data_IF_774691407735
#
_entry.id   IF_774691407735
#
_cell.length_a   1.000
_cell.length_b   1.000
_cell.length_c   1.000
_cell.angle_alpha   90.00
_cell.angle_beta   90.00
_cell.angle_gamma   90.00
#
_symmetry.space_group_name_H-M   'P 1'
#
loop_
_entity.id
_entity.type
_entity.pdbx_description
1 polymer ?
#
# COMPACT_ATOMS: atom_id res chain seq x y z
N UNK A 1 -45.37 20.40 15.63
CA UNK A 1 -44.99 19.39 15.88
C UNK A 1 -43.73 19.33 15.16
N UNK A 2 -42.95 19.53 15.56
CA UNK A 2 -41.33 19.28 14.82
C UNK A 2 -41.24 17.92 15.19
N UNK A 3 -40.84 16.86 14.24
CA UNK A 3 -40.47 15.65 14.25
C UNK A 3 -38.58 15.91 14.19
N UNK A 4 -38.03 15.61 15.23
CA UNK A 4 -36.52 15.29 15.43
C UNK A 4 -36.13 14.03 14.64
N UNK A 5 -35.60 14.10 13.76
CA UNK A 5 -34.78 12.76 12.98
C UNK A 5 -33.64 12.44 13.89
N UNK A 6 -33.20 11.85 14.60
CA UNK A 6 -32.09 11.41 14.90
C UNK A 6 -31.67 10.35 13.81
N UNK A 7 -30.56 11.09 12.96
CA UNK A 7 -29.58 9.60 12.33
C UNK A 7 -28.69 9.46 13.18
N UNK A 8 -29.21 7.77 13.70
CA UNK A 8 -27.99 7.16 14.18
C UNK A 8 -26.91 7.00 13.48
N UNK A 9 -25.60 7.61 13.37
CA UNK A 9 -24.36 7.10 12.54
C UNK A 9 -24.28 6.26 13.23
N UNK A 10 -24.45 4.87 12.47
CA UNK A 10 -23.79 3.57 12.95
C UNK A 10 -22.31 3.52 12.30
N UNK A 11 -21.46 4.06 13.26
CA UNK A 11 -20.20 3.81 12.99
C UNK A 11 -19.61 2.06 12.78
N UNK A 12 -20.20 2.28 11.27
CA UNK A 12 -19.67 0.35 10.74
C UNK A 12 -17.79 0.57 11.41
N UNK A 13 -17.78 0.15 12.15
CA UNK A 13 -15.71 -0.85 12.33
C UNK A 13 -15.58 -1.80 11.49
N UNK A 14 -15.11 -1.18 10.29
CA UNK A 14 -14.39 -2.16 9.50
C UNK A 14 -13.99 -3.08 9.89
N UNK A 15 -14.25 -4.61 9.80
CA UNK A 15 -14.10 -5.96 10.63
C UNK A 15 -13.21 -6.23 10.29
N UNK A 16 -11.54 -5.67 9.62
CA UNK A 16 -10.10 -6.21 9.22
C UNK A 16 -9.78 -5.59 10.60
N UNK A 17 -10.02 -4.70 11.46
CA UNK A 17 -9.37 -4.10 12.44
C UNK A 17 -9.46 -4.89 13.51
N UNK A 18 -10.31 -6.04 14.07
CA UNK A 18 -10.61 -6.61 15.02
C UNK A 18 -10.49 -8.24 15.09
N UNK A 19 -10.52 -8.82 14.04
CA UNK A 19 -10.22 -10.49 13.86
C UNK A 19 -8.98 -10.67 13.28
N UNK A 20 -7.80 -11.35 14.48
CA UNK A 20 -6.94 -12.06 14.02
C UNK A 20 -6.67 -12.59 15.36
N UNK A 21 -5.51 -13.61 15.05
CA UNK A 21 -5.01 -14.09 16.47
C UNK A 21 -3.36 -13.21 16.65
N UNK A 22 -3.44 -12.32 16.13
CA UNK A 22 -1.98 -11.34 16.73
C UNK A 22 -0.78 -11.69 15.47
N UNK A 23 -1.14 -12.58 14.50
CA UNK A 23 0.42 -12.60 13.87
C UNK A 23 0.03 -11.38 12.25
N UNK A 24 0.85 -10.81 13.21
CA UNK A 24 1.10 -9.60 11.81
C UNK A 24 2.67 -9.99 11.28
N UNK A 25 2.75 -9.51 10.03
CA UNK A 25 4.05 -9.28 9.72
C UNK A 25 5.10 -8.17 10.14
N UNK A 26 5.92 -8.70 9.71
CA UNK A 26 7.09 -6.85 10.21
C UNK A 26 6.98 -5.75 9.70
N UNK A 27 6.68 -4.83 10.32
CA UNK A 27 6.21 -3.51 10.38
C UNK A 27 4.67 -3.01 9.49
N UNK A 28 3.58 -3.83 10.04
CA UNK A 28 2.81 -4.14 9.74
C UNK A 28 2.00 -2.68 10.43
N UNK A 29 1.47 -1.88 9.25
CA UNK A 29 0.66 -0.71 9.60
C UNK A 29 -0.36 -0.58 9.02
N UNK A 30 -1.81 0.42 9.05
CA UNK A 30 -2.84 0.93 8.36
C UNK A 30 -2.03 1.97 7.21
N UNK A 31 -1.98 2.08 6.13
CA UNK A 31 -1.71 3.21 5.47
C UNK A 31 -3.57 4.48 5.38
N UNK A 32 -4.37 3.17 5.13
CA UNK A 32 -5.46 4.20 5.36
C UNK A 32 -6.75 2.88 5.58
N UNK A 33 -7.23 3.18 6.87
CA UNK A 33 -8.25 2.08 7.22
C UNK A 33 -9.69 2.45 6.40
N UNK A 34 -9.94 3.33 6.35
CA UNK A 34 -11.34 3.58 5.57
C UNK A 34 -11.70 2.96 4.36
N UNK A 35 -9.94 2.82 3.45
CA UNK A 35 -10.00 2.25 2.06
C UNK A 35 -8.88 1.06 2.54
N UNK A 36 -9.09 0.54 3.70
CA UNK A 36 -8.42 -1.06 4.04
C UNK A 36 -6.88 -0.79 3.31
N UNK A 37 -6.62 0.08 3.01
CA UNK A 37 -4.89 -0.19 2.61
C UNK A 37 -3.84 0.15 3.54
N UNK A 38 -3.20 -1.54 3.95
CA UNK A 38 -2.04 -1.65 4.50
C UNK A 38 -0.97 -1.98 4.23
N UNK A 39 0.30 -1.87 4.91
CA UNK A 39 1.51 -2.02 4.76
C UNK A 39 2.33 -2.70 5.32
N UNK A 40 3.32 -3.79 4.96
CA UNK A 40 4.46 -4.39 5.81
C UNK A 40 5.69 -4.40 5.42
N UNK A 41 6.05 -5.51 6.16
CA UNK A 41 7.66 -6.24 5.31
C UNK A 41 7.14 -7.84 4.72
N UNK A 42 7.86 -8.77 4.19
CA UNK A 42 7.73 -9.56 3.72
C UNK A 42 6.91 -10.83 4.42
N UNK A 43 5.70 -11.33 4.16
CA UNK A 43 4.68 -11.96 5.67
C UNK A 43 5.05 -13.18 5.01
N UNK A 44 5.37 -14.20 6.04
CA UNK A 44 5.23 -15.52 6.10
C UNK A 44 4.46 -16.44 5.52
N UNK A 45 4.03 -17.93 5.46
CA UNK A 45 2.89 -18.66 5.32
C UNK A 45 1.66 -18.19 6.43
N UNK A 46 2.01 -18.25 7.72
CA UNK A 46 1.12 -17.79 9.19
C UNK A 46 0.61 -16.67 9.00
N UNK A 47 1.06 -15.44 8.53
CA UNK A 47 0.73 -14.08 8.44
C UNK A 47 -0.41 -13.93 7.43
N UNK A 48 0.04 -14.73 6.51
CA UNK A 48 -0.47 -15.03 4.56
C UNK A 48 -2.10 -15.78 5.55
N UNK A 49 -1.93 -16.12 5.70
CA UNK A 49 -3.35 -17.28 6.55
C UNK A 49 -3.47 -16.34 7.81
N UNK A 50 -3.14 -15.68 8.57
CA UNK A 50 -3.81 -14.34 9.69
C UNK A 50 -4.39 -13.20 8.58
N UNK A 51 -4.34 -13.01 7.83
CA UNK A 51 -4.63 -11.90 6.67
C UNK A 51 -5.88 -12.37 6.04
N UNK A 52 -5.86 -13.24 5.55
CA UNK A 52 -6.59 -14.19 4.95
C UNK A 52 -8.06 -14.06 5.67
N UNK A 53 -8.06 -14.56 6.87
CA UNK A 53 -8.72 -14.71 7.80
C UNK A 53 -9.39 -13.35 8.61
N UNK A 54 -8.78 -12.54 8.25
CA UNK A 54 -9.36 -11.03 8.34
C UNK A 54 -9.94 -10.36 7.26
N UNK A 55 -10.19 -10.87 5.90
CA UNK A 55 -10.81 -10.69 4.84
C UNK A 55 -9.89 -9.95 3.83
N UNK A 56 -8.70 -9.74 3.97
CA UNK A 56 -7.82 -9.35 2.96
C UNK A 56 -7.77 -10.54 1.56
N UNK A 57 -8.17 -9.43 0.32
CA UNK A 57 -8.60 -9.54 -0.87
C UNK A 57 -6.72 -10.01 -1.77
N UNK A 58 -6.46 -8.85 -1.59
CA UNK A 58 -5.37 -8.28 -2.75
C UNK A 58 -3.75 -8.28 -1.85
N UNK A 59 -2.97 -8.56 -3.09
CA UNK A 59 -1.67 -8.30 -2.23
C UNK A 59 -0.73 -7.31 -3.07
N UNK A 60 -0.02 -6.70 -3.13
CA UNK A 60 0.75 -5.85 -3.56
C UNK A 60 2.33 -5.93 -3.24
N UNK A 61 2.91 -6.58 -4.01
CA UNK A 61 4.31 -7.23 -3.84
C UNK A 61 5.23 -6.68 -4.95
N UNK A 62 6.11 -5.75 -4.17
CA UNK A 62 7.26 -4.96 -4.72
C UNK A 62 8.61 -5.66 -4.75
N UNK A 63 8.40 -6.74 -4.70
CA UNK A 63 10.00 -7.61 -4.40
C UNK A 63 10.15 -8.12 -6.01
N UNK A 64 11.38 -7.98 -6.42
CA UNK A 64 11.89 -8.14 -7.51
C UNK A 64 11.86 -9.35 -8.10
N UNK A 65 12.78 -10.55 -7.10
CA UNK A 65 12.66 -11.86 -7.49
C UNK A 65 11.63 -13.18 -6.95
N UNK A 66 10.93 -12.20 -5.96
CA UNK A 66 10.39 -13.52 -5.14
C UNK A 66 8.34 -13.01 -5.90
N UNK A 67 8.08 -14.55 -5.81
CA UNK A 67 6.47 -13.97 -5.81
C UNK A 67 5.86 -14.97 -4.60
N UNK A 68 4.59 -14.43 -4.17
CA UNK A 68 3.83 -15.24 -2.85
C UNK A 68 3.05 -16.35 -3.33
N UNK A 69 2.86 -15.99 -4.75
CA UNK A 69 1.98 -17.63 -5.15
C UNK A 69 2.25 -18.49 -4.34
N UNK A 70 3.60 -19.43 -3.94
CA UNK A 70 3.57 -20.33 -3.08
C UNK A 70 3.23 -20.19 -1.55
N UNK A 71 3.61 -19.12 -1.21
CA UNK A 71 2.67 -18.79 0.38
C UNK A 71 1.68 -18.24 0.52
N UNK A 72 0.43 -17.80 -0.49
CA UNK A 72 -0.96 -17.57 -0.79
C UNK A 72 -1.47 -18.95 -0.84
N UNK A 73 -1.03 -20.08 -1.95
CA UNK A 73 -1.97 -21.08 -2.42
C UNK A 73 -2.30 -21.73 -1.08
N UNK A 74 -3.82 -21.89 -1.75
CA UNK A 74 -5.14 -22.00 -1.34
C UNK A 74 -5.64 -21.56 -0.25
N UNK A 75 -4.80 -19.80 -0.48
CA UNK A 75 -6.00 -18.97 0.24
C UNK A 75 -6.60 -17.82 -0.31
N UNK A 76 -7.72 -17.07 -0.40
CA UNK A 76 -8.63 -16.04 -1.28
C UNK A 76 -7.74 -14.89 -1.42
N UNK A 77 -6.50 -14.58 -1.39
CA UNK A 77 -5.95 -13.76 -1.72
C UNK A 77 -5.06 -13.20 -2.87
N UNK A 78 -4.89 -12.68 -4.05
CA UNK A 78 -4.54 -12.65 -5.10
C UNK A 78 -3.25 -11.37 -5.42
N UNK A 79 -2.30 -11.66 -5.77
CA UNK A 79 -1.19 -11.13 -6.15
C UNK A 79 -0.93 -10.61 -7.06
N UNK A 80 -0.74 -9.36 -6.54
CA UNK A 80 -0.86 -8.25 -8.06
C UNK A 80 0.97 -7.77 -7.61
N UNK A 81 1.98 -8.31 -8.47
CA UNK A 81 3.33 -8.46 -8.44
C UNK A 81 3.95 -7.46 -9.61
N UNK A 82 4.61 -6.60 -9.12
CA UNK A 82 5.50 -6.10 -9.90
C UNK A 82 6.83 -5.65 -8.90
N UNK A 83 8.15 -6.43 -9.87
CA UNK A 83 9.38 -6.02 -9.27
C UNK A 83 9.79 -4.98 -8.90
N UNK A 84 10.20 -4.23 -8.07
CA UNK A 84 10.49 -2.47 -8.11
C UNK A 84 12.30 -2.83 -8.03
N UNK A 85 13.45 -2.47 -8.57
CA UNK A 85 14.52 -2.75 -8.37
C UNK A 85 14.65 -0.93 -7.31
N UNK A 86 15.16 -1.23 -5.99
CA UNK A 86 15.28 0.37 -4.93
C UNK A 86 16.09 0.92 -5.73
N UNK A 87 17.12 0.65 -6.26
CA UNK A 87 18.23 1.51 -6.53
C UNK A 87 18.00 2.01 -7.99
N UNK A 88 16.76 1.54 -8.61
CA UNK A 88 16.77 2.59 -9.94
C UNK A 88 15.13 2.44 -10.21
N UNK A 89 14.21 2.54 -9.52
CA UNK A 89 12.72 2.79 -9.27
C UNK A 89 12.40 4.27 -9.85
N UNK A 90 11.58 3.67 -11.03
CA UNK A 90 11.16 4.73 -11.63
C UNK A 90 9.99 5.08 -11.69
N UNK A 91 9.72 6.85 -12.75
CA UNK A 91 7.77 6.96 -12.32
C UNK A 91 6.79 6.19 -13.01
N UNK A 92 7.17 5.59 -14.00
CA UNK A 92 6.32 4.24 -14.82
C UNK A 92 6.17 3.09 -13.47
N UNK A 93 7.09 2.99 -12.44
CA UNK A 93 7.29 1.81 -11.69
C UNK A 93 5.93 2.54 -10.80
N UNK A 94 6.20 3.53 -10.39
CA UNK A 94 5.19 4.02 -9.23
C UNK A 94 3.77 4.42 -9.78
N UNK A 95 3.69 4.20 -10.82
CA UNK A 95 2.29 4.64 -11.73
C UNK A 95 1.72 2.87 -11.42
N UNK A 96 2.20 2.39 -12.15
CA UNK A 96 2.08 1.10 -11.71
C UNK A 96 1.57 0.42 -10.49
N UNK A 97 2.18 1.15 -9.53
CA UNK A 97 2.21 0.46 -8.19
C UNK A 97 1.00 0.82 -7.65
N UNK A 98 0.80 2.36 -7.74
CA UNK A 98 -0.42 3.24 -7.48
C UNK A 98 -1.27 2.92 -7.97
N UNK A 99 -1.50 2.61 -9.54
CA UNK A 99 -2.69 2.16 -9.73
C UNK A 99 -3.18 0.72 -9.15
N UNK A 100 -2.19 -0.30 -9.07
CA UNK A 100 -2.72 -1.49 -8.54
C UNK A 100 -3.44 -0.86 -6.41
N UNK A 101 -2.61 0.05 -5.85
CA UNK A 101 -2.94 0.37 -4.67
C UNK A 101 -4.30 1.14 -4.36
N UNK A 102 -4.89 1.28 -5.91
CA UNK A 102 -6.13 2.43 -5.95
C UNK A 102 -6.89 1.30 -6.51
N UNK A 103 -6.97 0.47 -7.31
CA UNK A 103 -8.30 -0.55 -7.74
C UNK A 103 -8.06 -1.82 -7.56
N UNK A 104 -7.31 -2.17 -6.81
CA UNK A 104 -7.58 -3.93 -6.41
C UNK A 104 -7.97 -3.60 -5.29
N UNK A 105 -9.09 -5.07 -5.46
CA UNK A 105 -9.84 -5.61 -3.97
C UNK A 105 -9.29 -4.99 -3.07
N UNK A 106 -10.08 -4.62 -1.94
CA UNK A 106 -10.21 -4.45 -0.44
C UNK A 106 -10.45 -5.38 0.31
N UNK A 107 -9.79 -5.33 1.92
CA UNK A 107 -8.49 -5.12 2.08
C UNK A 107 -7.18 -5.61 1.29
N UNK A 108 -6.45 -4.54 1.32
CA UNK A 108 -5.06 -4.53 0.38
C UNK A 108 -3.69 -4.46 1.75
N UNK A 109 -2.75 -5.46 1.23
CA UNK A 109 -1.25 -5.53 1.73
C UNK A 109 -0.50 -5.19 0.92
N UNK A 110 0.53 -3.83 1.09
CA UNK A 110 1.74 -3.66 0.09
C UNK A 110 2.86 -3.97 0.95
N UNK A 111 3.57 -4.75 0.01
CA UNK A 111 5.05 -5.15 0.76
C UNK A 111 6.34 -5.23 0.01
N UNK A 112 7.29 -5.11 0.84
CA UNK A 112 8.45 -5.39 0.21
C UNK A 112 9.48 -6.38 1.03
N UNK A 113 10.81 -6.40 1.00
CA UNK A 113 11.57 -7.38 2.31
C UNK A 113 11.03 -6.51 3.36
N UNK A 114 11.47 -5.86 3.72
CA UNK A 114 11.43 -5.20 5.28
C UNK A 114 10.00 -3.90 5.44
N UNK A 115 9.57 -3.39 4.38
CA UNK A 115 7.73 -2.72 4.53
C UNK A 115 8.89 -0.78 4.16
N UNK A 116 9.97 -0.95 4.26
CA UNK A 116 10.45 0.24 4.89
C UNK A 116 10.34 1.03 3.02
N UNK A 117 11.86 0.87 2.65
CA UNK A 117 11.85 1.77 1.29
C UNK A 117 11.07 1.52 0.05
N UNK A 118 10.98 0.58 -0.89
CA UNK A 118 9.72 0.39 -2.06
C UNK A 118 8.37 1.09 -1.13
N UNK A 119 8.42 0.01 -0.57
CA UNK A 119 6.58 -0.02 0.24
C UNK A 119 6.51 1.66 0.72
N UNK A 120 7.41 2.10 1.11
CA UNK A 120 7.34 3.33 2.06
C UNK A 120 7.35 4.90 0.38
N UNK A 121 7.98 4.25 -0.87
CA UNK A 121 8.07 5.48 -1.65
C UNK A 121 6.41 5.22 -2.35
N UNK A 122 6.11 3.84 -2.42
CA UNK A 122 4.73 3.75 -3.10
C UNK A 122 3.74 3.90 -2.67
N UNK A 123 3.85 4.21 -1.10
CA UNK A 123 2.88 4.75 0.14
C UNK A 123 2.80 6.40 -0.34
N UNK A 124 3.79 6.94 -0.55
CA UNK A 124 4.59 7.96 -0.45
C UNK A 124 3.66 8.84 -1.98
N UNK A 125 3.99 8.09 -2.76
CA UNK A 125 3.10 8.31 -4.36
C UNK A 125 1.70 8.36 -4.11
N UNK A 126 0.97 7.37 -3.16
CA UNK A 126 -0.31 7.08 -3.10
C UNK A 126 -0.98 8.33 -2.78
N UNK A 127 -0.29 8.93 -1.78
CA UNK A 127 -0.59 10.25 -0.63
C UNK A 127 -0.84 10.99 -1.89
N UNK A 128 0.42 11.41 -2.30
CA UNK A 128 0.62 12.31 -3.52
C UNK A 128 -1.01 12.55 -4.25
N UNK A 129 -0.78 11.29 -5.17
CA UNK A 129 -1.46 10.81 -6.34
C UNK A 129 -2.58 10.70 -6.28
N UNK A 130 -2.91 10.69 -5.34
CA UNK A 130 -4.45 9.99 -5.18
C UNK A 130 -5.13 10.40 -3.83
N UNK A 131 -4.52 10.93 -2.69
CA UNK A 131 -5.29 12.11 -1.70
C UNK A 131 -4.49 13.30 -1.65
N UNK A 132 -4.27 13.83 -2.60
CA UNK A 132 -3.67 14.94 -3.02
C UNK A 132 -2.49 15.84 -2.12
N UNK A 133 -1.75 15.22 -0.94
CA UNK A 133 -0.89 15.34 -0.04
C UNK A 133 -0.08 16.02 -0.96
N UNK A 134 0.75 17.82 0.05
CA UNK A 134 1.67 17.78 -0.61
C UNK A 134 3.14 16.73 -0.71
N UNK A 135 3.97 17.04 -1.69
CA UNK A 135 5.62 16.28 -1.76
C UNK A 135 6.05 15.61 -0.17
N UNK A 136 6.63 16.66 0.28
CA UNK A 136 7.01 17.28 1.40
C UNK A 136 6.45 16.57 2.61
N UNK A 137 5.43 16.74 3.27
CA UNK A 137 4.34 16.00 3.84
C UNK A 137 4.53 14.62 3.42
N UNK A 138 4.67 13.50 2.51
CA UNK A 138 4.38 12.53 2.09
C UNK A 138 6.00 11.93 2.31
N UNK A 139 7.02 12.97 1.91
CA UNK A 139 8.04 12.25 2.60
C UNK A 139 8.32 12.62 4.01
N UNK A 140 7.91 13.11 4.58
CA UNK A 140 7.71 13.34 6.08
C UNK A 140 7.06 12.30 6.93
N UNK A 141 6.19 11.33 6.14
CA UNK A 141 5.75 10.41 6.37
C UNK A 141 6.59 9.05 6.61
N UNK A 142 7.22 9.32 5.01
CA UNK A 142 7.90 8.08 4.66
C UNK A 142 9.24 7.89 5.48
N UNK A 143 9.72 8.95 6.34
CA UNK A 143 10.99 9.17 7.06
C UNK A 143 10.90 8.89 8.60
N UNK A 144 9.45 8.99 9.12
CA UNK A 144 9.23 8.64 10.06
C UNK A 144 9.79 7.10 10.91
N UNK A 145 10.61 7.11 12.07
CA UNK A 145 11.28 6.21 12.38
C UNK A 145 11.04 4.55 11.91
N UNK A 146 9.46 4.68 13.23
CA UNK A 146 8.89 3.48 12.33
C UNK A 146 8.55 3.16 11.38
N UNK A 147 8.25 3.51 10.27
CA UNK A 147 8.80 3.22 8.71
C UNK A 147 10.18 2.56 8.55
N UNK A 148 11.31 2.95 9.09
CA UNK A 148 12.53 2.28 8.80
C UNK A 148 12.95 2.70 7.59
N UNK A 149 12.75 3.57 6.97
CA UNK A 149 13.44 4.28 5.85
C UNK A 149 14.70 4.33 5.68
N UNK A 150 15.77 3.61 4.91
CA UNK A 150 17.58 3.33 4.79
C UNK A 150 17.43 5.23 3.85
N UNK A 151 17.48 5.99 4.06
CA UNK A 151 17.36 7.57 3.37
C UNK A 151 19.44 7.08 2.75
N UNK A 152 20.19 7.01 3.67
CA UNK A 152 21.59 6.90 3.65
C UNK A 152 22.06 6.11 2.15
N UNK A 153 21.02 5.47 2.31
CA UNK A 153 21.40 3.52 0.89
C UNK A 153 20.32 4.23 -0.13
N UNK A 154 19.62 4.79 -0.10
CA UNK A 154 18.28 4.94 -1.12
C UNK A 154 17.62 6.37 -1.45
N UNK A 155 18.75 7.31 -0.85
CA UNK A 155 18.35 8.52 -1.38
C UNK A 155 17.76 9.28 -2.79
N UNK A 156 18.10 8.20 -3.09
CA UNK A 156 17.50 8.51 -4.88
C UNK A 156 16.10 8.13 -4.93
N UNK A 157 15.22 7.88 -3.85
CA UNK A 157 13.77 7.28 -3.62
C UNK A 157 13.17 8.89 -3.64
N UNK A 158 13.52 9.80 -2.54
CA UNK A 158 13.10 11.22 -2.30
C UNK A 158 13.54 12.45 -4.17
N UNK A 159 14.72 11.76 -4.49
CA UNK A 159 15.24 12.84 -5.56
C UNK A 159 13.95 12.45 -6.73
N UNK A 160 13.34 11.03 -6.74
CA UNK A 160 12.34 10.77 -7.77
C UNK A 160 10.94 11.53 -7.30
N UNK A 161 10.93 10.86 -6.08
CA UNK A 161 9.04 11.44 -5.37
C UNK A 161 9.28 13.31 -5.78
N UNK A 162 10.47 14.15 -5.80
CA UNK A 162 10.42 15.26 -6.10
C UNK A 162 10.60 15.73 -7.23
N UNK A 163 10.79 15.08 -8.20
CA UNK A 163 11.54 15.56 -9.52
C UNK A 163 9.82 15.09 -10.49
N UNK A 164 9.30 14.08 -9.82
CA UNK A 164 7.88 13.73 -10.61
C UNK A 164 6.59 15.07 -11.07
N UNK A 165 6.39 14.99 -12.31
CA UNK A 165 5.36 15.98 -12.32
C UNK A 165 4.17 15.94 -11.86
N UNK A 166 3.66 15.84 -10.79
CA UNK A 166 2.31 15.15 -10.24
C UNK A 166 1.08 15.21 -10.93
N UNK A 167 1.06 16.50 -11.69
CA UNK A 167 -0.06 16.54 -12.45
C UNK A 167 -0.34 15.82 -13.39
N UNK A 168 0.74 15.88 -14.27
CA UNK A 168 1.16 14.24 -15.53
C UNK A 168 0.46 13.25 -14.73
N UNK A 169 1.40 12.94 -13.66
CA UNK A 169 1.37 11.33 -13.14
C UNK A 169 -0.46 11.29 -12.81
N UNK A 170 -1.33 12.16 -12.48
CA UNK A 170 -2.40 11.64 -11.95
C UNK A 170 -3.16 11.78 -13.71
N UNK A 171 -2.99 12.63 -14.54
CA UNK A 171 -3.52 12.41 -15.75
C UNK A 171 -3.82 10.96 -16.31
N UNK A 172 -2.40 10.51 -16.39
CA UNK A 172 -1.93 9.14 -16.80
C UNK A 172 -2.22 8.18 -15.79
N UNK A 173 -2.58 8.19 -14.51
CA UNK A 173 -2.83 7.32 -13.30
C UNK A 173 -4.70 7.26 -13.99
N UNK A 174 -5.25 8.51 -13.91
CA UNK A 174 -6.60 8.68 -15.05
C UNK A 174 -6.69 7.65 -15.96
N UNK A 175 -6.31 7.26 -16.91
CA UNK A 175 -6.26 6.43 -18.13
C UNK A 175 -6.18 4.76 -17.53
N UNK A 176 -7.00 4.33 -18.39
CA UNK A 176 -7.29 2.97 -18.40
C UNK A 176 -6.19 2.38 -18.32
N UNK A 177 -5.75 0.96 -17.31
CA UNK A 177 -4.51 0.39 -18.11
C UNK A 177 -4.78 -0.50 -19.07
N UNK A 178 -3.94 -0.17 -19.99
CA UNK A 178 -3.07 -0.83 -20.91
C UNK A 178 -4.29 -2.45 -20.97
N UNK A 179 -5.00 -2.52 -21.67
CA UNK A 179 -5.32 -4.53 -22.21
C UNK A 179 -3.85 -4.80 -22.19
N UNK A 180 -3.76 -5.78 -21.48
CA UNK A 180 -2.77 -6.95 -21.86
C UNK A 180 -2.93 -7.87 -21.88
#
# INVERSE_FOLDING_TARGET
MVRLFYFLLMLIVAPWATAGDGTNPTNFKAVDEELGIFRSGQPGRKEFESLAKRGFRSIRNLRNYHSDLKLIRGLELKEFRCGVNTGSVTEKDLLNAVRVVRDAPKPLLIHCWHGSDRTGTVVAAFRIAVQNWEVEKAIAEMRLPENGYHEKIYGNLLVLLRGINWNDFRKELARPAAAR
#
